data_IF_928835385532
#
_entry.id   IF_928835385532
#
_cell.length_a   1.000
_cell.length_b   1.000
_cell.length_c   1.000
_cell.angle_alpha   90.00
_cell.angle_beta   90.00
_cell.angle_gamma   90.00
#
_symmetry.space_group_name_H-M   'P 1'
#
loop_
_entity.id
_entity.type
_entity.pdbx_description
1 polymer ?
#
# COMPACT_ATOMS: atom_id res chain seq x y z
N UNK A 1 -7.57 -19.32 -1.83
CA UNK A 1 -6.49 -18.04 -1.76
C UNK A 1 -6.59 -17.24 -2.94
N UNK A 2 -6.47 -16.24 -1.56
CA UNK A 2 -6.62 -14.91 -2.21
C UNK A 2 -5.48 -13.87 -2.53
N UNK A 3 -5.40 -12.78 -3.81
CA UNK A 3 -4.19 -12.17 -3.94
C UNK A 3 -4.70 -10.51 -3.75
N UNK A 4 -3.50 -10.15 -3.40
CA UNK A 4 -3.06 -8.50 -3.05
C UNK A 4 -2.05 -8.20 -4.10
N UNK A 5 -2.47 -6.53 -4.17
CA UNK A 5 -1.82 -5.71 -4.94
C UNK A 5 -1.16 -4.88 -4.35
N UNK A 6 0.29 -4.99 -4.19
CA UNK A 6 0.41 -3.42 -3.48
C UNK A 6 1.84 -3.11 -4.17
N UNK A 7 1.25 -1.66 -4.08
CA UNK A 7 1.86 -0.72 -5.53
C UNK A 7 2.36 -0.24 -4.96
N UNK A 8 3.77 0.71 -4.67
CA UNK A 8 4.79 1.87 -4.48
C UNK A 8 5.33 2.41 -5.19
N UNK A 9 5.19 3.77 -4.81
CA UNK A 9 6.32 5.05 -5.14
C UNK A 9 7.28 5.18 -4.02
N UNK A 10 8.54 5.37 -4.93
CA UNK A 10 9.55 5.43 -4.11
C UNK A 10 10.85 6.32 -4.17
N UNK A 11 11.47 7.07 -3.91
CA UNK A 11 12.50 7.85 -3.77
C UNK A 11 13.86 7.09 -3.81
N UNK A 12 14.26 6.71 -3.13
CA UNK A 12 15.62 5.88 -2.48
C UNK A 12 14.95 4.39 -2.08
N UNK A 13 13.82 3.64 -2.40
CA UNK A 13 14.26 2.44 -2.26
C UNK A 13 13.32 1.73 -0.94
N UNK A 14 13.53 2.74 0.04
CA UNK A 14 12.98 2.25 0.66
C UNK A 14 11.42 2.16 0.91
N UNK A 15 10.87 2.31 0.27
CA UNK A 15 9.11 1.93 0.31
C UNK A 15 9.27 0.74 -0.36
N UNK A 16 9.83 0.56 -1.41
CA UNK A 16 9.77 -0.72 -2.19
C UNK A 16 10.15 -1.81 -1.38
N UNK A 17 11.19 -1.46 -0.02
CA UNK A 17 11.39 -2.31 0.98
C UNK A 17 10.52 -2.93 1.92
N UNK A 18 9.59 -1.63 2.30
CA UNK A 18 8.70 -1.63 2.95
C UNK A 18 7.35 -2.33 2.41
N UNK A 19 7.21 -2.26 1.09
CA UNK A 19 6.24 -3.04 0.38
C UNK A 19 6.44 -4.74 0.00
N UNK A 20 7.78 -4.93 0.40
CA UNK A 20 8.64 -6.22 -0.09
C UNK A 20 7.75 -7.16 1.48
N UNK A 21 8.01 -6.43 2.51
CA UNK A 21 7.52 -6.67 3.82
C UNK A 21 6.13 -7.28 4.37
N UNK A 22 5.55 -6.23 3.69
CA UNK A 22 4.20 -6.23 3.63
C UNK A 22 3.50 -7.50 2.72
N UNK A 23 3.77 -7.76 1.84
CA UNK A 23 3.76 -8.85 0.90
C UNK A 23 4.64 -10.06 1.93
N UNK A 24 5.36 -10.36 2.14
CA UNK A 24 6.18 -11.48 2.70
C UNK A 24 4.99 -11.87 3.94
N UNK A 25 4.06 -10.73 4.96
CA UNK A 25 3.22 -10.51 5.70
C UNK A 25 2.04 -11.21 5.13
N UNK A 26 1.65 -10.89 4.34
CA UNK A 26 0.53 -11.98 3.15
C UNK A 26 0.87 -13.19 2.79
N UNK A 27 1.99 -13.49 2.44
CA UNK A 27 1.99 -14.57 2.36
C UNK A 27 2.44 -16.22 3.46
N UNK A 28 2.84 -15.38 4.11
CA UNK A 28 3.24 -15.82 5.72
C UNK A 28 1.15 -16.48 6.02
N UNK A 29 0.09 -15.61 5.78
CA UNK A 29 -1.22 -15.84 5.98
C UNK A 29 -1.43 -16.56 4.70
N UNK A 30 -0.98 -17.43 4.03
CA UNK A 30 -1.44 -18.31 3.38
C UNK A 30 -1.96 -17.64 1.55
N UNK A 31 -1.80 -16.39 1.78
CA UNK A 31 -2.48 -15.52 0.28
C UNK A 31 -1.37 -15.35 -0.74
N UNK A 32 -1.38 -15.01 -1.51
CA UNK A 32 -0.73 -14.41 -2.65
C UNK A 32 -0.76 -12.67 -2.83
N UNK A 33 0.63 -12.49 -3.13
CA UNK A 33 0.82 -11.23 -3.00
C UNK A 33 2.28 -10.75 -4.33
N UNK A 34 1.63 -9.62 -4.96
CA UNK A 34 2.73 -8.84 -6.11
C UNK A 34 2.80 -7.55 -5.39
N UNK A 35 4.13 -7.22 -5.49
CA UNK A 35 4.46 -5.99 -5.61
C UNK A 35 5.18 -5.49 -7.30
N UNK A 36 4.27 -4.34 -7.06
CA UNK A 36 4.65 -3.24 -8.15
C UNK A 36 5.47 -1.98 -8.20
N UNK A 37 5.66 -1.73 -8.82
CA UNK A 37 5.86 0.34 -8.60
C UNK A 37 4.77 0.57 -9.76
N UNK A 38 4.33 1.52 -9.26
CA UNK A 38 3.30 2.72 -9.86
C UNK A 38 3.66 2.76 -11.29
N UNK A 39 4.81 2.71 -11.67
CA UNK A 39 5.19 3.09 -12.92
C UNK A 39 4.81 2.06 -14.26
N UNK A 40 4.42 0.98 -13.60
CA UNK A 40 4.19 0.07 -14.42
C UNK A 40 2.42 -0.09 -14.55
N UNK A 41 1.66 0.62 -13.66
CA UNK A 41 0.34 1.23 -13.71
C UNK A 41 -0.14 2.17 -15.12
N UNK A 42 -0.37 1.48 -16.20
CA UNK A 42 -0.61 2.50 -17.59
C UNK A 42 -2.67 2.81 -17.41
N UNK A 43 -3.28 1.50 -16.81
CA UNK A 43 -4.43 2.00 -16.65
C UNK A 43 -5.24 1.13 -15.84
N UNK A 44 -6.62 1.70 -15.34
CA UNK A 44 -7.07 0.71 -14.78
C UNK A 44 -7.66 -0.93 -14.79
N UNK A 45 -7.30 -0.99 -15.98
CA UNK A 45 -7.18 -2.55 -16.14
C UNK A 45 -6.32 -3.27 -15.29
N UNK A 46 -5.12 -2.51 -15.15
CA UNK A 46 -3.71 -3.05 -14.43
C UNK A 46 -4.32 -3.25 -13.15
N UNK A 47 -5.23 -3.11 -12.68
CA UNK A 47 -5.67 -3.08 -11.16
C UNK A 47 -6.73 -4.16 -11.26
N UNK A 48 -7.11 -4.75 -11.72
CA UNK A 48 -8.50 -5.55 -12.40
C UNK A 48 -7.54 -7.00 -11.27
N UNK A 49 -8.25 -7.90 -11.17
CA UNK A 49 -7.94 -9.20 -10.75
C UNK A 49 -7.79 -9.90 -9.50
N UNK A 50 -7.78 -8.30 -8.64
CA UNK A 50 -6.51 -8.90 -6.83
C UNK A 50 -8.33 -8.47 -6.07
N UNK A 51 -8.25 -8.99 -4.65
CA UNK A 51 -8.52 -9.02 -4.23
C UNK A 51 -8.93 -8.05 -3.03
N UNK A 52 -7.42 -8.03 -2.46
CA UNK A 52 -7.54 -6.35 -1.61
C UNK A 52 -6.11 -5.85 -2.43
N UNK A 53 -5.90 -4.58 -1.57
CA UNK A 53 -4.61 -4.05 -2.50
C UNK A 53 -3.99 -2.83 -1.65
N UNK A 54 -2.79 -2.87 -1.08
CA UNK A 54 -1.77 -1.66 -0.55
C UNK A 54 -1.03 -0.48 -1.30
N UNK A 55 -1.59 0.59 -0.90
CA UNK A 55 -0.51 1.87 -1.97
C UNK A 55 -0.02 2.47 -0.93
N UNK A 56 1.84 2.33 -1.53
CA UNK A 56 2.19 3.68 -0.41
C UNK A 56 3.33 4.42 -1.59
N UNK A 57 4.00 5.03 -0.94
CA UNK A 57 4.98 6.31 -0.94
C UNK A 57 5.68 6.76 -0.35
N UNK A 58 6.83 7.29 -0.49
CA UNK A 58 7.47 7.97 0.06
C UNK A 58 6.91 9.47 0.25
N UNK A 59 7.10 10.53 1.77
CA UNK A 59 7.32 11.48 1.54
C UNK A 59 7.74 12.57 1.06
N UNK A 60 7.80 13.72 0.53
CA UNK A 60 8.32 13.74 -0.08
C UNK A 60 7.97 15.60 0.16
N UNK A 61 8.44 16.38 0.82
CA UNK A 61 8.41 17.98 1.06
C UNK A 61 6.63 18.20 2.04
N UNK A 62 6.75 17.14 2.60
CA UNK A 62 5.28 16.86 3.14
C UNK A 62 3.98 16.39 2.15
N UNK A 63 4.53 15.39 1.02
CA UNK A 63 3.68 15.28 0.13
C UNK A 63 4.13 13.77 -0.88
N UNK A 64 3.12 13.37 -1.23
CA UNK A 64 3.15 11.97 -1.34
C UNK A 64 4.15 12.59 -3.02
N UNK A 65 4.71 11.27 -3.44
CA UNK A 65 5.23 11.55 -4.89
C UNK A 65 4.45 11.76 -6.07
N UNK A 66 4.66 12.62 -6.84
CA UNK A 66 3.72 12.71 -7.76
C UNK A 66 2.77 11.42 -9.14
N UNK A 67 4.52 10.46 -9.08
CA UNK A 67 3.96 9.11 -9.42
C UNK A 67 2.83 8.39 -8.52
N UNK A 68 2.98 8.66 -7.65
CA UNK A 68 1.43 8.15 -6.84
C UNK A 68 0.55 8.91 -6.51
N UNK A 69 0.20 10.65 -6.63
CA UNK A 69 -0.56 10.91 -6.89
C UNK A 69 -1.32 10.31 -8.43
N UNK A 70 -0.65 10.42 -9.40
CA UNK A 70 -1.16 10.11 -10.96
C UNK A 70 -1.78 8.71 -10.57
N UNK A 71 -1.34 7.68 -9.98
CA UNK A 71 -1.52 6.58 -9.90
C UNK A 71 -2.83 6.18 -9.27
N UNK A 72 -3.64 6.92 -8.10
CA UNK A 72 -4.41 7.40 -7.96
C UNK A 72 -5.60 8.04 -8.42
N UNK A 73 -5.10 9.13 -9.68
CA UNK A 73 -6.29 9.22 -9.97
C UNK A 73 -6.76 7.93 -11.25
N UNK A 74 -5.94 6.80 -11.33
CA UNK A 74 -6.25 5.88 -12.33
C UNK A 74 -7.04 4.99 -11.42
N UNK A 75 -6.49 4.86 -10.30
CA UNK A 75 -7.30 3.60 -9.30
C UNK A 75 -8.72 4.54 -8.89
N UNK A 76 -9.09 5.37 -9.29
CA UNK A 76 -10.61 6.39 -8.87
C UNK A 76 -11.26 5.49 -10.67
N UNK A 77 -11.01 5.13 -11.24
CA UNK A 77 -11.43 4.70 -12.77
C UNK A 77 -11.83 3.19 -12.48
N UNK A 78 -10.89 2.79 -11.58
CA UNK A 78 -11.13 1.02 -11.27
C UNK A 78 -12.45 0.72 -9.98
N UNK A 79 -13.15 0.27 -10.13
CA UNK A 79 -14.07 -0.51 -9.43
C UNK A 79 -13.08 -0.96 -7.78
N UNK A 80 -13.10 -0.56 -6.93
CA UNK A 80 -12.23 -0.96 -5.72
C UNK A 80 -13.19 -1.35 -4.26
N UNK A 81 -14.66 0.15 -4.49
CA UNK A 81 -15.49 0.08 -3.39
C UNK A 81 -15.19 -1.29 -2.58
N UNK A 82 -15.17 -1.30 -1.53
CA UNK A 82 -15.54 -2.43 0.23
C UNK A 82 -14.34 -3.52 -0.58
N UNK A 83 -13.08 -2.92 -1.62
CA UNK A 83 -12.09 -3.72 -1.38
C UNK A 83 -11.27 -3.49 -0.10
N UNK A 84 -10.58 -4.80 0.53
CA UNK A 84 -9.83 -4.31 1.51
C UNK A 84 -8.28 -3.67 1.03
N UNK A 85 -7.55 -2.53 2.01
CA UNK A 85 -6.57 -2.01 1.41
C UNK A 85 -5.87 -1.21 2.74
N UNK A 86 -4.94 -0.92 1.94
CA UNK A 86 -4.11 -0.41 3.60
C UNK A 86 -3.22 0.53 3.05
N UNK A 87 -2.66 1.80 3.58
CA UNK A 87 -1.61 2.71 2.95
C UNK A 87 -0.36 2.46 3.37
N UNK A 88 0.46 2.86 3.21
CA UNK A 88 2.22 2.85 3.84
C UNK A 88 2.70 3.54 3.35
N UNK A 89 4.24 3.62 3.90
CA UNK A 89 5.19 4.55 3.09
C UNK A 89 6.62 4.75 4.28
N UNK A 90 7.45 5.62 3.54
CA UNK A 90 8.56 6.03 4.11
C UNK A 90 8.87 7.53 4.38
N UNK A 91 9.23 7.68 5.46
CA UNK A 91 9.49 9.44 6.00
C UNK A 91 10.28 9.94 6.47
N UNK A 92 10.64 11.15 6.18
CA UNK A 92 12.14 12.03 6.69
C UNK A 92 11.67 12.32 7.85
N UNK A 93 10.52 13.42 8.00
CA UNK A 93 10.50 14.40 8.80
C UNK A 93 8.97 14.14 9.23
N UNK A 94 7.51 13.46 8.42
CA UNK A 94 6.63 13.58 8.51
C UNK A 94 6.09 12.41 7.84
N UNK A 95 4.48 12.16 7.75
CA UNK A 95 3.86 11.06 7.32
C UNK A 95 2.90 11.32 6.44
N UNK A 96 3.16 12.33 6.26
CA UNK A 96 1.48 13.09 5.32
C UNK A 96 1.16 12.15 4.19
N UNK A 97 2.47 11.80 3.41
CA UNK A 97 1.90 11.32 2.16
C UNK A 97 0.84 10.11 2.64
N UNK A 98 1.55 9.71 3.72
CA UNK A 98 0.71 8.30 4.51
C UNK A 98 -0.89 8.18 4.67
N UNK A 99 -0.88 9.40 5.17
CA UNK A 99 -2.08 9.96 5.40
C UNK A 99 -3.00 10.28 4.08
N UNK A 100 -2.83 11.24 3.30
CA UNK A 100 -3.51 11.38 2.49
C UNK A 100 -3.63 10.41 1.48
N UNK A 101 -2.89 8.83 1.39
CA UNK A 101 -3.10 7.68 0.70
C UNK A 101 -4.17 7.38 1.36
N UNK A 102 -4.32 7.16 2.59
CA UNK A 102 -5.10 6.38 3.56
C UNK A 102 -6.48 7.18 3.42
N UNK A 103 -6.81 8.79 3.33
CA UNK A 103 -7.79 9.51 3.07
C UNK A 103 -8.48 8.79 1.75
N UNK A 104 -7.31 9.24 0.57
CA UNK A 104 -7.87 8.92 -0.45
C UNK A 104 -8.49 7.71 -0.93
N UNK A 105 -8.13 6.38 -0.39
CA UNK A 105 -8.69 5.10 -0.39
C UNK A 105 -9.67 4.50 0.84
N UNK A 106 -10.27 5.74 1.77
CA UNK A 106 -11.39 5.13 2.46
C UNK A 106 -12.20 6.40 2.05
N UNK A 107 -12.64 7.47 1.78
CA UNK A 107 -13.00 8.48 1.34
C UNK A 107 -13.58 8.59 -0.31
N UNK A 108 -12.69 8.44 -1.01
CA UNK A 108 -12.69 8.53 -2.78
C UNK A 108 -12.76 7.29 -3.33
N UNK A 109 -11.96 6.33 -3.07
CA UNK A 109 -12.27 4.74 -3.47
C UNK A 109 -12.90 4.11 -2.57
N UNK A 110 -13.31 4.68 -1.69
CA UNK A 110 -14.40 3.74 -0.39
C UNK A 110 -14.40 2.22 -0.52
N UNK A 111 -12.91 1.83 -0.18
CA UNK A 111 -11.82 0.95 0.23
C UNK A 111 -12.17 0.75 1.69
N UNK A 112 -12.45 -0.66 1.88
CA UNK A 112 -12.06 -0.84 3.06
C UNK A 112 -10.77 -1.12 4.03
N UNK A 113 -10.16 -0.24 3.97
CA UNK A 113 -9.12 0.12 4.70
C UNK A 113 -8.55 -0.47 5.96
N UNK A 114 -7.66 -1.15 6.21
CA UNK A 114 -7.09 -1.74 7.61
C UNK A 114 -6.91 -0.35 8.80
N UNK A 115 -6.98 -0.56 9.95
CA UNK A 115 -7.57 0.58 11.09
C UNK A 115 -6.64 1.83 10.67
N UNK A 116 -5.35 2.04 10.99
CA UNK A 116 -4.68 2.56 10.51
C UNK A 116 -3.43 2.63 9.17
N UNK A 117 -2.58 3.63 9.08
CA UNK A 117 -1.65 3.87 7.94
C UNK A 117 -0.50 2.78 8.44
N UNK A 118 0.50 2.23 8.08
CA UNK A 118 1.65 2.27 8.17
C UNK A 118 3.04 2.85 8.00
N UNK A 119 3.55 3.75 9.08
CA UNK A 119 4.80 4.51 8.70
C UNK A 119 5.52 4.47 9.41
N UNK A 120 6.85 4.38 8.50
CA UNK A 120 8.34 3.70 9.13
C UNK A 120 9.43 5.03 8.16
N UNK A 121 10.16 5.16 9.06
CA UNK A 121 11.51 5.53 8.21
C UNK A 121 12.27 4.95 7.81
N UNK A 122 12.30 3.62 8.28
CA UNK A 122 13.20 2.93 7.35
C UNK A 122 12.60 1.72 7.69
N UNK A 123 12.76 0.66 6.51
CA UNK A 123 12.54 -0.85 7.49
C UNK A 123 13.08 -1.54 8.20
N UNK A 124 14.61 -0.82 8.20
CA UNK A 124 15.53 -1.47 9.13
C UNK A 124 15.46 -0.91 10.87
N UNK A 125 14.91 -0.22 10.94
CA UNK A 125 14.96 0.83 12.15
C UNK A 125 13.49 0.46 13.05
N UNK A 126 13.63 -0.13 14.46
CA UNK A 126 12.32 -0.13 15.45
C UNK A 126 11.52 -0.75 15.57
N UNK A 127 11.84 -2.21 15.05
CA UNK A 127 10.86 -3.52 14.35
C UNK A 127 9.90 -3.19 13.24
N UNK A 128 10.82 -2.38 12.58
CA UNK A 128 10.04 -1.89 11.24
C UNK A 128 9.75 -3.32 10.25
N UNK A 129 10.97 -4.11 10.38
CA UNK A 129 10.67 -5.68 9.59
C UNK A 129 9.10 -6.17 10.75
N UNK A 130 9.22 -6.42 11.37
CA UNK A 130 8.17 -7.00 12.27
C UNK A 130 6.38 -6.23 11.98
N UNK A 131 6.62 -4.74 11.97
CA UNK A 131 5.43 -4.20 11.94
C UNK A 131 4.92 -4.22 10.44
N UNK A 132 5.72 -4.36 9.55
CA UNK A 132 5.19 -4.08 7.99
C UNK A 132 4.64 -5.64 7.97
N UNK A 133 5.44 -6.80 8.23
CA UNK A 133 4.80 -8.06 8.12
C UNK A 133 3.61 -8.25 8.60
N UNK A 134 3.26 -7.61 10.05
CA UNK A 134 2.09 -7.90 10.84
C UNK A 134 1.27 -6.74 10.08
N UNK A 135 1.41 -5.90 9.37
CA UNK A 135 0.47 -5.43 8.55
C UNK A 135 -0.14 -5.73 7.55
N UNK A 136 0.82 -6.60 6.81
CA UNK A 136 0.52 -7.60 5.33
C UNK A 136 -0.34 -8.60 6.34
N UNK A 137 -0.37 -9.36 7.43
CA UNK A 137 -0.95 -9.82 8.68
C UNK A 137 -2.54 -9.43 8.57
N UNK A 138 -2.61 -8.07 8.70
CA UNK A 138 -3.74 -7.52 9.07
C UNK A 138 -4.32 -7.28 7.97
N UNK A 139 -3.99 -7.06 6.49
CA UNK A 139 -4.89 -6.86 5.33
C UNK A 139 -5.13 -8.06 5.15
N UNK A 140 -4.21 -9.34 5.29
CA UNK A 140 -5.07 -10.92 4.95
C UNK A 140 -6.11 -10.98 5.77
N UNK A 141 -6.06 -10.67 7.06
CA UNK A 141 -7.28 -11.07 7.91
C UNK A 141 -8.71 -10.59 7.41
N UNK A 142 -8.90 -9.31 6.90
CA UNK A 142 -9.98 -9.03 6.19
C UNK A 142 -10.23 -9.89 5.20
N UNK A 143 -9.15 -10.57 4.40
CA UNK A 143 -9.98 -11.61 3.56
C UNK A 143 -10.46 -12.84 3.90
N UNK A 144 -10.69 -12.75 4.84
CA UNK A 144 -11.40 -13.90 5.85
C UNK A 144 -10.66 -15.68 5.48
N UNK A 145 -9.42 -15.85 5.51
CA UNK A 145 -8.80 -16.89 5.52
C UNK A 145 -8.70 -17.47 6.52
#
# INVERSE_FOLDING_TARGET
MAKVLIVFATRTGETQNIADLIAEGIRFAGHEAEVVDVKTIKNEADLEGFDAYAFGSSTYHGEMLQAMKTFLFIAEKADLEGKPGGAFGSFGWSGEANDRIFDTMKHILKMDVVGDTLRLKTSSLGGGLQMAQDYGREIAKKLGS
#
